data_IF_605780829590
#
_entry.id   IF_605780829590
#
_cell.length_a   1.000
_cell.length_b   1.000
_cell.length_c   1.000
_cell.angle_alpha   90.00
_cell.angle_beta   90.00
_cell.angle_gamma   90.00
#
_symmetry.space_group_name_H-M   'P 1'
#
loop_
_entity.id
_entity.type
_entity.pdbx_description
1 polymer ?
#
# COMPACT_ATOMS: atom_id res chain seq x y z
N UNK A 1 53.60 -16.67 7.76
CA UNK A 1 53.47 -15.55 6.92
C UNK A 1 54.63 -15.88 5.39
N UNK A 2 53.13 -16.23 4.53
CA UNK A 2 53.64 -16.03 2.82
C UNK A 2 53.04 -15.12 2.44
N UNK A 3 54.44 -14.18 1.41
CA UNK A 3 53.76 -13.17 0.29
C UNK A 3 53.95 -14.00 -0.62
N UNK A 4 52.96 -12.89 -1.77
CA UNK A 4 53.04 -13.35 -3.37
C UNK A 4 52.40 -14.35 -3.90
N UNK A 5 50.79 -13.23 -4.92
CA UNK A 5 51.18 -12.00 -5.52
C UNK A 5 50.20 -12.39 -6.69
N UNK A 6 49.51 -11.05 -7.02
CA UNK A 6 48.07 -11.11 -7.73
C UNK A 6 48.20 -10.46 -9.35
N UNK A 7 48.91 -11.81 -9.85
CA UNK A 7 48.78 -11.53 -11.44
C UNK A 7 48.43 -12.94 -12.01
N UNK A 8 47.07 -13.18 -12.30
CA UNK A 8 46.67 -13.75 -13.25
C UNK A 8 45.60 -13.41 -13.98
N UNK A 9 45.28 -12.64 -14.86
CA UNK A 9 44.21 -12.14 -15.99
C UNK A 9 43.94 -13.95 -16.53
N UNK A 10 42.83 -14.38 -16.62
CA UNK A 10 42.50 -15.22 -17.47
C UNK A 10 40.89 -15.24 -18.07
N UNK A 11 40.35 -14.21 -18.63
CA UNK A 11 39.31 -14.03 -18.91
C UNK A 11 38.74 -15.96 -19.27
N UNK A 12 37.32 -16.18 -19.33
CA UNK A 12 36.39 -16.86 -20.26
C UNK A 12 35.64 -16.79 -19.88
N UNK A 13 34.51 -16.16 -20.88
CA UNK A 13 33.00 -16.31 -21.02
C UNK A 13 32.81 -17.91 -21.17
N UNK A 14 31.51 -18.21 -20.09
CA UNK A 14 31.02 -19.37 -20.48
C UNK A 14 29.39 -18.68 -20.38
N UNK A 15 28.57 -18.37 -21.32
CA UNK A 15 26.99 -18.80 -21.61
C UNK A 15 26.47 -20.23 -20.09
N UNK A 16 25.89 -20.39 -20.17
CA UNK A 16 24.99 -21.28 -19.87
C UNK A 16 23.39 -21.31 -20.10
N UNK A 17 23.12 -21.81 -20.76
CA UNK A 17 21.58 -21.95 -21.56
C UNK A 17 21.18 -22.98 -21.56
N UNK A 18 20.26 -24.13 -20.72
CA UNK A 18 19.59 -24.93 -21.12
C UNK A 18 18.73 -25.65 -19.37
N UNK A 19 17.48 -26.14 -19.27
CA UNK A 19 16.78 -26.24 -20.16
C UNK A 19 15.49 -26.67 -19.01
N UNK A 20 14.38 -26.38 -19.49
CA UNK A 20 13.13 -27.16 -19.16
C UNK A 20 13.39 -28.27 -18.60
N UNK A 21 12.61 -28.54 -17.53
CA UNK A 21 11.13 -29.83 -17.07
C UNK A 21 10.31 -29.37 -16.41
N UNK A 22 9.01 -29.70 -16.85
CA UNK A 22 8.15 -29.45 -16.43
C UNK A 22 7.75 -30.63 -15.07
N UNK A 23 7.38 -30.33 -14.08
CA UNK A 23 6.01 -31.37 -13.24
C UNK A 23 4.78 -30.91 -12.57
N UNK A 24 4.28 -30.53 -12.94
CA UNK A 24 3.11 -31.09 -12.14
C UNK A 24 1.84 -32.32 -12.80
N UNK A 25 1.02 -32.79 -12.27
CA UNK A 25 0.10 -32.86 -11.22
C UNK A 25 -0.23 -33.72 -10.11
N UNK A 26 -1.24 -33.27 -9.27
CA UNK A 26 -1.66 -34.51 -8.56
C UNK A 26 -1.36 -35.26 -7.27
N UNK A 27 -1.97 -35.67 -6.40
CA UNK A 27 -3.44 -35.48 -5.97
C UNK A 27 -3.66 -35.72 -4.65
N UNK A 28 -4.48 -35.29 -3.61
CA UNK A 28 -5.55 -35.74 -2.56
C UNK A 28 -4.78 -36.19 -1.17
N UNK A 29 -5.19 -35.53 -0.41
CA UNK A 29 -6.20 -35.88 0.76
C UNK A 29 -6.46 -35.15 1.50
N UNK A 30 -7.90 -35.16 2.45
CA UNK A 30 -9.29 -34.26 2.74
C UNK A 30 -8.39 -33.19 4.10
N UNK A 31 -9.17 -32.35 4.32
CA UNK A 31 -8.92 -31.98 5.78
C UNK A 31 -10.03 -32.94 7.04
N UNK A 32 -9.00 -32.85 7.96
CA UNK A 32 -9.84 -33.33 9.36
C UNK A 32 -10.14 -32.44 10.25
N UNK A 33 -11.62 -32.62 10.24
CA UNK A 33 -11.97 -31.39 11.28
C UNK A 33 -11.32 -32.04 12.49
N UNK A 34 -10.96 -31.04 13.29
CA UNK A 34 -10.21 -31.16 14.47
C UNK A 34 -10.85 -29.75 15.66
N UNK A 35 -12.03 -29.81 15.75
CA UNK A 35 -12.81 -28.84 16.90
C UNK A 35 -11.83 -28.43 17.85
N UNK A 36 -11.33 -27.20 18.02
CA UNK A 36 -10.23 -26.53 19.10
C UNK A 36 -11.39 -25.47 19.51
N UNK A 37 -12.26 -26.04 20.67
CA UNK A 37 -13.17 -25.26 21.23
C UNK A 37 -11.96 -24.51 22.25
N UNK A 38 -11.36 -23.48 21.95
CA UNK A 38 -11.15 -21.97 22.61
C UNK A 38 -12.67 -21.31 23.24
N UNK A 39 -12.29 -21.48 24.38
CA UNK A 39 -13.05 -20.49 25.33
C UNK A 39 -13.06 -19.43 25.12
N UNK A 40 -14.26 -18.60 24.65
CA UNK A 40 -14.25 -17.20 23.87
C UNK A 40 -14.63 -16.59 25.26
N UNK A 41 -13.54 -15.88 26.08
CA UNK A 41 -13.75 -14.84 26.88
C UNK A 41 -14.49 -13.89 26.16
N UNK A 42 -15.40 -13.41 27.22
CA UNK A 42 -16.08 -11.81 26.45
C UNK A 42 -15.14 -10.77 26.19
N UNK A 43 -16.01 -10.66 24.74
CA UNK A 43 -15.63 -8.85 24.75
C UNK A 43 -15.78 -8.17 25.58
N UNK A 44 -14.33 -7.49 26.09
CA UNK A 44 -13.79 -6.19 26.87
C UNK A 44 -15.04 -4.80 25.74
N UNK A 45 -15.96 -4.86 26.48
CA UNK A 45 -17.07 -3.65 25.92
C UNK A 45 -15.69 -2.46 25.62
N UNK A 46 -14.95 -1.91 25.16
CA UNK A 46 -14.62 -0.67 24.51
C UNK A 46 -15.26 0.29 23.98
N UNK A 47 -15.96 0.92 25.48
CA UNK A 47 -16.96 2.28 25.57
C UNK A 47 -15.70 2.98 24.83
N UNK A 48 -16.64 4.30 23.91
CA UNK A 48 -15.35 5.42 23.53
C UNK A 48 -14.63 5.11 22.18
N UNK A 49 -15.27 4.68 21.01
CA UNK A 49 -14.78 4.63 19.32
C UNK A 49 -16.19 6.31 19.09
N UNK A 50 -15.73 6.89 19.60
CA UNK A 50 -16.58 8.32 18.89
C UNK A 50 -16.56 8.19 17.44
N UNK A 51 -17.80 7.58 17.29
CA UNK A 51 -18.07 7.71 16.05
C UNK A 51 -18.08 8.81 15.17
N UNK A 52 -16.64 9.61 14.19
CA UNK A 52 -16.78 10.30 13.34
C UNK A 52 -17.40 10.21 12.77
N UNK A 53 -18.52 11.98 12.57
CA UNK A 53 -19.48 12.42 11.86
C UNK A 53 -19.67 11.15 10.48
N UNK A 54 -20.56 10.53 9.93
CA UNK A 54 -21.09 9.52 8.95
C UNK A 54 -21.91 11.19 7.95
N UNK A 55 -20.91 11.85 7.23
CA UNK A 55 -21.31 12.63 6.28
C UNK A 55 -22.31 11.29 5.59
N UNK A 56 -23.85 11.86 5.37
CA UNK A 56 -24.47 11.61 4.34
C UNK A 56 -24.40 12.50 3.22
N UNK A 57 -23.89 11.92 2.20
CA UNK A 57 -23.06 12.31 0.50
C UNK A 57 -24.34 11.54 0.15
N UNK A 58 -25.28 12.38 -0.67
CA UNK A 58 -26.34 12.88 -1.48
C UNK A 58 -25.36 12.06 -2.47
N UNK A 59 -25.73 11.47 -3.80
CA UNK A 59 -25.47 11.19 -5.08
C UNK A 59 -25.07 12.01 -5.81
N UNK A 60 -24.01 12.95 -5.86
CA UNK A 60 -23.01 14.05 -5.75
C UNK A 60 -21.54 12.89 -6.79
N UNK A 61 -21.49 12.99 -7.67
CA UNK A 61 -20.04 12.80 -8.35
C UNK A 61 -18.89 12.64 -7.52
N UNK A 62 -18.90 11.76 -6.68
CA UNK A 62 -17.63 11.55 -5.51
C UNK A 62 -16.08 11.79 -5.93
N UNK A 63 -16.12 13.15 -6.04
CA UNK A 63 -14.33 13.75 -6.20
C UNK A 63 -13.52 13.12 -5.42
N UNK A 64 -12.94 12.64 -6.24
CA UNK A 64 -11.62 12.13 -5.24
C UNK A 64 -10.74 13.37 -4.31
N UNK A 65 -11.28 13.45 -2.94
CA UNK A 65 -10.73 13.87 -1.65
C UNK A 65 -10.13 13.33 -1.02
N UNK A 66 -8.55 14.52 -1.14
CA UNK A 66 -7.25 14.54 -0.72
C UNK A 66 -6.93 15.15 0.52
N UNK A 67 -6.87 14.43 1.58
CA UNK A 67 -6.54 15.50 2.98
C UNK A 67 -5.13 15.43 3.77
N UNK A 68 -4.03 16.70 3.91
CA UNK A 68 -3.10 15.86 4.67
C UNK A 68 -3.34 15.48 5.82
N UNK A 69 -2.79 14.21 6.40
CA UNK A 69 -3.16 14.19 7.98
C UNK A 69 -1.39 13.88 8.64
N UNK A 70 -1.70 14.36 9.95
CA UNK A 70 -0.44 14.15 11.02
C UNK A 70 -0.22 13.04 11.82
N UNK A 71 0.57 11.79 11.10
CA UNK A 71 0.71 11.04 11.77
C UNK A 71 1.87 10.75 13.00
N UNK A 72 1.44 9.83 13.62
CA UNK A 72 1.89 9.44 15.10
C UNK A 72 3.60 10.08 15.08
N UNK A 73 4.22 10.39 16.00
CA UNK A 73 5.51 10.72 16.06
C UNK A 73 6.61 9.71 15.52
N UNK A 74 7.53 9.66 14.64
CA UNK A 74 8.58 8.71 14.73
C UNK A 74 9.18 8.15 15.94
N UNK A 75 8.69 6.84 16.07
CA UNK A 75 9.25 5.79 17.39
C UNK A 75 10.66 5.93 17.61
N UNK A 76 11.54 7.03 16.56
CA UNK A 76 13.42 6.69 16.88
C UNK A 76 13.77 7.93 17.37
N UNK A 77 12.95 8.97 16.53
CA UNK A 77 13.41 10.61 16.71
C UNK A 77 12.61 11.50 17.06
N UNK A 78 11.12 10.80 17.61
CA UNK A 78 10.04 11.68 18.27
C UNK A 78 9.43 12.94 17.32
N UNK A 79 9.70 12.90 16.19
CA UNK A 79 9.12 14.25 15.26
C UNK A 79 8.40 13.70 14.69
N UNK A 80 7.02 14.84 14.14
CA UNK A 80 5.99 15.31 13.64
C UNK A 80 6.12 14.32 12.78
N UNK A 81 5.02 14.08 11.83
CA UNK A 81 5.42 13.17 10.31
C UNK A 81 4.31 13.41 9.98
N UNK A 82 3.88 13.93 8.48
CA UNK A 82 2.87 14.16 7.82
C UNK A 82 2.95 13.29 6.49
N UNK A 83 1.57 12.89 6.52
CA UNK A 83 1.34 12.36 4.59
C UNK A 83 -0.38 12.61 3.98
N UNK A 84 0.06 12.59 3.30
CA UNK A 84 -1.01 12.92 2.10
C UNK A 84 -1.71 11.48 2.22
N UNK A 85 -3.11 11.67 2.01
CA UNK A 85 -4.41 10.46 2.10
C UNK A 85 -5.29 11.17 0.65
N UNK A 86 -5.84 10.31 0.11
CA UNK A 86 -6.69 10.40 -0.75
C UNK A 86 -7.94 9.06 -0.69
N UNK A 87 -8.71 9.73 -0.95
CA UNK A 87 -10.43 8.55 -1.28
C UNK A 87 -10.50 8.33 -2.57
N UNK A 88 -10.27 7.29 -3.31
CA UNK A 88 -11.00 7.24 -4.51
C UNK A 88 -12.41 6.31 -4.69
N UNK A 89 -13.18 6.75 -5.30
CA UNK A 89 -14.21 5.62 -5.59
C UNK A 89 -13.96 4.43 -6.64
N UNK A 90 -14.35 3.50 -6.61
CA UNK A 90 -13.85 2.42 -6.95
C UNK A 90 -14.84 2.31 -8.17
N UNK A 91 -14.34 2.39 -9.59
CA UNK A 91 -15.16 1.99 -10.51
C UNK A 91 -16.12 0.81 -10.70
N UNK A 92 -16.11 -0.03 -9.98
CA UNK A 92 -16.62 -1.06 -10.25
C UNK A 92 -17.73 -1.63 -9.83
N UNK A 93 -18.63 -2.26 -11.12
CA UNK A 93 -20.31 -2.05 -11.21
C UNK A 93 -20.91 -2.70 -10.45
N UNK A 94 -19.97 -3.77 -9.36
CA UNK A 94 -20.62 -4.15 -8.24
C UNK A 94 -20.68 -3.31 -6.97
N UNK A 95 -21.89 -2.36 -7.21
CA UNK A 95 -22.51 -1.96 -5.87
C UNK A 95 -23.24 -2.93 -5.14
N UNK A 96 -22.89 -2.49 -3.65
CA UNK A 96 -23.29 -3.39 -3.10
C UNK A 96 -23.92 -2.61 -2.37
N UNK A 97 -25.76 -2.24 -2.51
CA UNK A 97 -26.28 -1.57 -2.10
C UNK A 97 -26.32 0.12 -2.51
N UNK A 98 -26.04 0.31 -3.80
CA UNK A 98 -26.19 1.62 -4.51
C UNK A 98 -24.90 2.31 -4.38
N UNK A 99 -23.77 1.73 -3.10
CA UNK A 99 -22.50 2.40 -3.11
C UNK A 99 -21.25 1.93 -3.50
N UNK A 100 -21.08 3.00 -4.15
CA UNK A 100 -19.32 3.00 -4.62
C UNK A 100 -18.54 2.99 -3.79
N UNK A 101 -17.99 1.60 -3.94
CA UNK A 101 -16.51 1.70 -2.92
C UNK A 101 -15.96 2.46 -2.86
N UNK A 102 -15.09 3.23 -1.69
CA UNK A 102 -13.94 3.99 -1.27
C UNK A 102 -12.75 3.45 -1.29
N UNK A 103 -12.03 3.36 -2.11
CA UNK A 103 -10.68 3.04 -0.91
C UNK A 103 -9.46 4.63 -0.63
N UNK A 104 -8.87 4.30 0.48
CA UNK A 104 -8.11 5.32 0.66
C UNK A 104 -7.06 4.63 0.25
N UNK A 105 -5.73 5.88 0.07
CA UNK A 105 -4.39 5.40 -0.85
C UNK A 105 -3.70 6.79 -0.20
N UNK A 106 -2.64 6.17 0.82
CA UNK A 106 -1.51 7.13 1.23
C UNK A 106 -0.37 7.15 0.41
N UNK A 107 -0.23 8.09 0.66
CA UNK A 107 1.36 8.89 0.25
C UNK A 107 2.40 8.52 0.96
N UNK A 108 3.95 8.49 0.94
CA UNK A 108 5.06 8.89 1.62
C UNK A 108 4.84 9.76 2.87
N UNK A 109 5.65 9.60 4.03
CA UNK A 109 5.87 10.02 4.78
C UNK A 109 6.67 11.11 4.81
N UNK A 110 6.46 12.06 5.53
CA UNK A 110 7.08 13.48 5.48
C UNK A 110 7.49 14.09 6.63
N UNK A 111 8.61 15.05 6.70
CA UNK A 111 8.69 15.71 7.80
C UNK A 111 8.39 17.22 7.75
N UNK A 112 8.52 17.51 6.73
CA UNK A 112 7.92 18.70 6.30
C UNK A 112 6.74 18.90 5.81
N UNK A 113 5.48 19.35 6.35
CA UNK A 113 4.22 19.79 6.02
C UNK A 113 4.34 20.53 4.93
N UNK A 114 4.90 20.89 4.15
CA UNK A 114 4.64 21.66 2.56
C UNK A 114 5.18 20.63 1.65
N UNK A 115 5.77 19.60 2.07
CA UNK A 115 6.26 18.41 0.77
C UNK A 115 5.20 17.75 1.32
N UNK A 116 4.02 17.30 1.77
CA UNK A 116 3.07 16.89 2.33
C UNK A 116 2.08 17.39 1.36
N UNK A 117 1.94 18.34 1.25
CA UNK A 117 0.83 19.52 0.92
C UNK A 117 1.30 19.36 -0.88
N UNK A 118 2.04 19.16 -1.61
CA UNK A 118 2.96 18.64 -2.97
C UNK A 118 2.17 17.50 -3.37
N UNK A 119 2.84 16.39 -2.34
CA UNK A 119 2.30 15.42 -2.38
C UNK A 119 0.58 14.84 -2.50
N UNK A 120 0.01 15.64 -1.82
CA UNK A 120 -1.42 16.06 -1.66
C UNK A 120 -1.98 16.46 -3.58
N UNK A 121 -1.48 17.51 -3.82
CA UNK A 121 -1.74 18.35 -4.94
C UNK A 121 -1.57 17.04 -6.21
N UNK A 122 -0.23 16.65 -6.46
CA UNK A 122 0.24 15.53 -6.84
C UNK A 122 -0.72 14.35 -7.23
N UNK A 123 -1.43 13.78 -5.88
CA UNK A 123 -2.36 12.41 -5.90
C UNK A 123 -3.72 13.13 -6.39
N UNK A 124 -3.88 14.17 -5.95
CA UNK A 124 -5.38 14.97 -6.29
C UNK A 124 -5.26 14.97 -8.00
N UNK A 125 -4.26 15.79 -8.35
CA UNK A 125 -4.36 15.71 -10.07
C UNK A 125 -4.55 14.36 -10.37
N UNK A 126 -3.52 13.51 -10.05
CA UNK A 126 -3.61 12.19 -10.95
C UNK A 126 -4.50 11.28 -10.95
N UNK A 127 -5.67 11.74 -9.56
CA UNK A 127 -7.29 11.52 -9.36
C UNK A 127 -7.88 11.72 -10.29
N UNK A 128 -8.04 13.12 -10.60
CA UNK A 128 -8.47 14.38 -11.48
C UNK A 128 -8.23 13.60 -12.97
N UNK A 129 -7.03 13.58 -13.38
CA UNK A 129 -6.40 12.80 -14.86
C UNK A 129 -7.45 11.76 -15.07
N UNK A 130 -6.91 10.71 -14.21
CA UNK A 130 -7.45 9.33 -14.27
C UNK A 130 -8.57 9.07 -13.02
N UNK A 131 -10.05 9.62 -13.34
CA UNK A 131 -10.88 9.24 -12.92
C UNK A 131 -11.74 7.86 -12.44
N UNK A 132 -11.30 7.36 -10.88
CA UNK A 132 -11.86 5.91 -11.35
C UNK A 132 -10.90 4.63 -11.24
N UNK A 133 -9.60 5.56 -11.42
CA UNK A 133 -7.83 4.61 -12.04
C UNK A 133 -7.22 4.36 -10.56
N UNK A 134 -7.66 3.66 -9.66
CA UNK A 134 -7.11 3.61 -8.60
C UNK A 134 -5.54 2.99 -8.93
N UNK A 135 -5.43 2.47 -9.82
CA UNK A 135 -3.94 1.52 -10.27
C UNK A 135 -3.36 2.62 -10.27
N UNK A 136 -3.32 3.75 -11.21
CA UNK A 136 -2.59 5.01 -11.79
C UNK A 136 -2.27 5.79 -10.43
N UNK A 137 -3.13 5.77 -9.59
CA UNK A 137 -3.21 6.88 -8.95
C UNK A 137 -2.54 6.00 -6.96
N UNK A 138 -2.59 4.70 -7.21
CA UNK A 138 -1.45 4.20 -6.70
C UNK A 138 0.24 3.82 -7.09
N UNK A 139 0.28 3.98 -8.17
CA UNK A 139 1.37 3.59 -9.02
C UNK A 139 2.26 5.57 -8.75
N UNK A 140 1.35 6.23 -8.20
CA UNK A 140 2.00 7.56 -8.58
C UNK A 140 2.56 7.67 -7.22
N UNK A 141 1.53 7.16 -5.94
CA UNK A 141 2.09 7.36 -4.55
C UNK A 141 2.81 6.16 -4.20
N UNK A 142 3.49 5.68 -5.08
CA UNK A 142 4.41 4.70 -5.44
C UNK A 142 6.04 5.32 -6.07
N UNK A 143 5.65 5.96 -7.02
CA UNK A 143 7.16 6.63 -7.40
C UNK A 143 7.23 7.85 -6.19
N UNK A 144 6.39 8.38 -6.04
CA UNK A 144 6.70 9.31 -4.75
C UNK A 144 7.79 8.93 -3.76
N UNK A 145 7.23 7.51 -3.18
CA UNK A 145 7.80 7.34 -2.25
C UNK A 145 9.70 6.96 -2.45
N UNK A 146 9.72 6.01 -3.91
CA UNK A 146 11.09 5.79 -4.43
C UNK A 146 11.57 7.72 -5.05
N UNK A 147 11.39 8.53 -5.31
CA UNK A 147 11.52 9.52 -5.84
C UNK A 147 12.30 10.25 -4.63
N UNK A 148 12.61 9.72 -3.77
CA UNK A 148 13.34 10.35 -2.56
C UNK A 148 14.64 9.90 -1.89
N UNK A 149 15.67 9.47 -2.94
CA UNK A 149 17.35 9.46 -2.44
C UNK A 149 17.61 9.61 -3.67
N UNK A 150 17.78 11.06 -3.20
CA UNK A 150 19.71 12.10 -4.00
C UNK A 150 19.19 13.09 -2.97
#
# INVERSE_FOLDING_TARGET
MPRFDPSRSRSRRRSDSRSRRRRTPERRRSPERRSERRSASPPKRLEGREKSPVNDAEGETEEAKCIVVESKARQSTGERTWRAEISVPKANDYQFGGKSRTMCIRGPLRVDKEQAYKDKDRLEQCAKEHPGDISKVKGMAREMLNSKTH
#
